data_IF_140155128462
#
_entry.id   IF_140155128462
#
_cell.length_a   1.000
_cell.length_b   1.000
_cell.length_c   1.000
_cell.angle_alpha   90.00
_cell.angle_beta   90.00
_cell.angle_gamma   90.00
#
_symmetry.space_group_name_H-M   'P 1'
#
loop_
_entity.id
_entity.type
_entity.pdbx_description
1 polymer ?
#
# COMPACT_ATOMS: atom_id res chain seq x y z
N UNK A 1 -18.13 13.71 6.28
CA UNK A 1 -17.72 14.91 7.61
C UNK A 1 -18.30 14.57 8.95
N UNK A 2 -18.01 15.21 9.93
CA UNK A 2 -18.75 14.94 11.30
C UNK A 2 -20.38 14.25 11.53
N UNK A 3 -20.55 15.48 10.59
CA UNK A 3 -21.85 15.76 10.37
C UNK A 3 -22.89 14.38 10.29
N UNK A 4 -22.07 13.50 9.62
CA UNK A 4 -22.57 11.75 9.52
C UNK A 4 -22.12 10.81 10.32
N UNK A 5 -21.36 11.44 11.60
CA UNK A 5 -20.86 10.54 12.56
C UNK A 5 -21.81 9.46 13.03
N UNK A 6 -23.49 9.67 13.62
CA UNK A 6 -24.22 8.53 13.51
C UNK A 6 -24.07 7.60 12.90
N UNK A 7 -23.63 7.69 11.10
CA UNK A 7 -24.02 6.68 10.20
C UNK A 7 -22.62 5.58 10.43
N UNK A 8 -21.64 6.71 10.80
CA UNK A 8 -20.24 5.81 10.45
C UNK A 8 -20.08 5.02 11.89
N UNK A 9 -19.91 3.74 11.83
CA UNK A 9 -18.77 3.15 12.42
C UNK A 9 -17.63 3.82 13.30
N UNK A 10 -17.19 2.62 14.16
CA UNK A 10 -16.26 2.80 15.40
C UNK A 10 -14.70 3.34 14.30
N UNK A 11 -14.53 2.58 13.71
CA UNK A 11 -13.21 2.76 12.54
C UNK A 11 -13.29 4.01 11.58
N UNK A 12 -14.45 4.32 11.12
CA UNK A 12 -15.11 5.83 10.62
C UNK A 12 -15.02 6.80 11.20
N UNK A 13 -14.99 7.05 11.90
CA UNK A 13 -15.41 8.03 12.76
C UNK A 13 -13.87 8.76 13.08
N UNK A 14 -13.02 7.88 13.45
CA UNK A 14 -11.49 8.52 14.11
C UNK A 14 -11.01 9.32 12.59
N UNK A 15 -11.69 8.87 11.27
CA UNK A 15 -10.89 9.33 10.03
C UNK A 15 -12.24 10.84 9.40
N UNK A 16 -12.97 10.91 10.62
CA UNK A 16 -14.18 12.23 9.96
C UNK A 16 -13.96 13.36 10.45
N UNK A 17 -13.83 14.29 8.92
CA UNK A 17 -13.27 15.80 9.43
C UNK A 17 -14.72 16.28 9.23
N UNK A 18 -14.27 17.69 9.60
CA UNK A 18 -15.91 18.77 9.86
C UNK A 18 -16.07 19.55 8.68
N UNK A 19 -15.34 19.08 7.14
CA UNK A 19 -16.01 19.47 6.01
C UNK A 19 -17.67 18.90 5.69
N UNK A 20 -17.57 19.53 5.08
CA UNK A 20 -18.69 18.80 4.35
C UNK A 20 -18.76 17.66 3.65
N UNK A 21 -19.65 16.55 3.46
CA UNK A 21 -19.91 15.39 3.34
C UNK A 21 -20.16 15.03 1.38
N UNK A 22 -20.57 16.18 0.81
CA UNK A 22 -21.03 15.85 -0.30
C UNK A 22 -19.83 15.66 -1.63
N UNK A 23 -18.44 15.90 -1.15
CA UNK A 23 -17.40 16.18 -1.98
C UNK A 23 -17.17 14.53 -3.02
N UNK A 24 -17.00 14.90 -4.44
CA UNK A 24 -16.97 13.83 -5.20
C UNK A 24 -15.13 13.60 -5.12
N UNK A 25 -14.86 12.56 -6.05
CA UNK A 25 -12.86 12.57 -5.45
C UNK A 25 -11.67 13.75 -6.23
N UNK A 26 -12.64 14.15 -7.71
CA UNK A 26 -11.66 15.18 -7.80
C UNK A 26 -12.31 16.16 -7.25
N UNK A 27 -13.45 17.18 -6.79
CA UNK A 27 -13.60 18.09 -5.63
C UNK A 27 -12.82 17.50 -4.62
N UNK A 28 -12.25 16.90 -4.19
CA UNK A 28 -11.54 16.72 -2.64
C UNK A 28 -9.84 16.29 -3.66
N UNK A 29 -9.74 15.81 -4.43
CA UNK A 29 -8.30 16.09 -4.36
C UNK A 29 -7.96 17.48 -4.99
N UNK A 30 -9.05 18.93 -5.74
CA UNK A 30 -8.68 19.72 -6.07
C UNK A 30 -8.58 20.51 -4.15
N UNK A 31 -9.55 20.55 -3.64
CA UNK A 31 -9.41 20.97 -2.33
C UNK A 31 -7.88 20.53 -1.28
N UNK A 32 -7.78 19.40 -1.12
CA UNK A 32 -7.22 18.95 -0.30
C UNK A 32 -5.41 18.80 -0.57
N UNK A 33 -5.33 18.71 -2.13
CA UNK A 33 -4.42 18.63 -2.48
C UNK A 33 -3.19 17.18 -2.49
N UNK A 34 -4.15 15.93 -2.35
CA UNK A 34 -3.48 14.96 -2.28
C UNK A 34 -2.23 14.26 -2.73
N UNK A 35 -1.22 14.16 -2.07
CA UNK A 35 -0.04 13.86 -2.55
C UNK A 35 0.16 11.91 -3.02
N UNK A 36 -0.84 11.46 -2.11
CA UNK A 36 -1.08 9.93 -2.12
C UNK A 36 -3.06 9.57 -2.27
N UNK A 37 -3.45 8.96 -3.35
CA UNK A 37 -4.22 8.10 -3.33
C UNK A 37 -4.29 6.62 -3.43
N UNK A 38 -4.76 6.07 -2.61
CA UNK A 38 -5.42 4.48 -2.40
C UNK A 38 -6.76 4.36 -2.73
N UNK A 39 -6.58 3.18 -3.24
CA UNK A 39 -8.22 2.67 -4.18
C UNK A 39 -7.99 0.90 -3.75
N UNK A 40 -9.15 1.42 -2.50
CA UNK A 40 -10.21 -0.37 -1.47
C UNK A 40 -11.32 -0.06 -2.18
N UNK A 41 -11.85 -0.10 -3.07
CA UNK A 41 -13.35 0.21 -3.84
C UNK A 41 -13.70 -0.83 -3.88
N UNK A 42 -13.08 -1.89 -4.79
CA UNK A 42 -13.88 -2.63 -5.36
C UNK A 42 -14.70 -2.32 -6.94
N UNK A 43 -14.32 -0.58 -7.04
CA UNK A 43 -14.88 -0.23 -8.08
C UNK A 43 -14.23 0.08 -9.47
N UNK A 44 -13.88 -0.44 -10.19
CA UNK A 44 -13.18 -0.54 -11.45
C UNK A 44 -12.94 0.80 -12.14
N UNK A 45 -12.15 1.59 -12.54
CA UNK A 45 -12.67 2.81 -13.08
C UNK A 45 -12.76 3.87 -12.97
N UNK A 46 -12.56 4.06 -11.59
CA UNK A 46 -12.32 5.16 -10.51
C UNK A 46 -11.66 6.03 -10.58
N UNK A 47 -10.73 5.62 -10.33
CA UNK A 47 -9.54 6.80 -10.70
C UNK A 47 -9.83 7.10 -12.38
N UNK A 48 -10.03 7.95 -12.44
CA UNK A 48 -10.38 8.33 -14.21
C UNK A 48 -8.81 9.46 -14.33
N UNK A 49 -8.73 9.54 -15.61
CA UNK A 49 -7.95 10.50 -16.32
C UNK A 49 -7.39 11.89 -15.73
N UNK A 50 -8.54 12.80 -15.38
CA UNK A 50 -8.98 14.04 -15.16
C UNK A 50 -8.74 14.07 -13.44
N UNK A 51 -9.22 12.98 -12.75
CA UNK A 51 -8.60 12.79 -11.14
C UNK A 51 -7.19 12.35 -11.20
N UNK A 52 -6.71 11.77 -11.95
CA UNK A 52 -5.42 11.49 -11.77
C UNK A 52 -4.01 12.81 -12.26
N UNK A 53 -4.86 13.25 -13.65
CA UNK A 53 -4.06 14.42 -13.92
C UNK A 53 -3.99 15.56 -12.96
N UNK A 54 -4.93 15.91 -12.34
CA UNK A 54 -5.55 16.83 -11.22
C UNK A 54 -4.88 16.47 -9.64
N UNK A 55 -4.19 15.27 -9.74
CA UNK A 55 -3.69 15.11 -8.36
C UNK A 55 -1.64 15.98 -9.45
N UNK A 56 -2.20 15.16 -10.43
CA UNK A 56 -0.38 14.82 -11.17
C UNK A 56 0.15 16.17 -11.37
N UNK A 57 -1.00 17.45 -11.43
CA UNK A 57 -0.43 18.79 -11.60
C UNK A 57 0.30 19.26 -10.06
N UNK A 58 -0.21 18.85 -8.58
CA UNK A 58 -0.10 18.99 -7.48
C UNK A 58 1.36 19.05 -6.86
N UNK A 59 1.10 17.91 -7.66
CA UNK A 59 2.60 17.17 -6.72
C UNK A 59 3.72 16.29 -7.63
N UNK A 60 4.91 16.69 -7.95
CA UNK A 60 5.90 16.13 -8.71
C UNK A 60 5.69 14.78 -8.67
N UNK A 61 5.98 14.03 -7.68
CA UNK A 61 5.88 12.43 -7.86
C UNK A 61 4.14 11.96 -7.36
N UNK A 62 3.44 12.03 -8.06
CA UNK A 62 1.90 11.32 -6.98
C UNK A 62 2.18 9.66 -7.13
N UNK A 63 1.62 9.42 -5.75
CA UNK A 63 1.59 7.85 -5.65
C UNK A 63 0.05 7.56 -5.47
N UNK A 64 0.26 6.33 -6.62
CA UNK A 64 -1.23 5.95 -7.01
C UNK A 64 -1.55 4.36 -6.38
N UNK A 65 -2.15 3.93 -5.86
CA UNK A 65 -1.80 2.81 -5.56
C UNK A 65 -3.54 2.12 -5.82
N UNK A 66 -4.20 1.62 -7.06
CA UNK A 66 -5.33 1.14 -6.96
C UNK A 66 -4.87 -0.68 -6.78
N UNK A 67 -5.70 -0.36 -5.30
CA UNK A 67 -5.45 -2.04 -4.76
C UNK A 67 -6.34 -2.67 -4.67
N UNK A 68 -7.94 -2.67 -4.97
CA UNK A 68 -8.82 -3.81 -5.11
C UNK A 68 -8.60 -4.35 -6.55
N UNK A 69 -8.94 -6.08 -6.00
CA UNK A 69 -8.62 -6.88 -6.80
C UNK A 69 -9.89 -7.56 -7.51
N UNK A 70 -9.83 -8.62 -8.41
CA UNK A 70 -9.45 -8.67 -9.31
C UNK A 70 -8.96 -7.35 -10.02
N UNK A 71 -7.99 -7.79 -11.38
CA UNK A 71 -7.38 -6.21 -11.93
C UNK A 71 -8.69 -5.60 -12.61
N UNK A 72 -9.82 -6.17 -12.78
CA UNK A 72 -11.21 -5.44 -13.91
C UNK A 72 -11.67 -5.00 -12.56
N UNK A 73 -11.13 -5.00 -11.32
CA UNK A 73 -11.81 -3.98 -10.28
C UNK A 73 -11.04 -2.90 -9.69
N UNK A 74 -9.94 -2.88 -10.33
CA UNK A 74 -8.75 -1.91 -9.67
C UNK A 74 -9.06 -0.64 -10.41
N UNK A 75 -9.11 0.70 -9.61
CA UNK A 75 -9.03 1.73 -10.11
C UNK A 75 -8.99 2.32 -11.22
N UNK A 76 -7.64 1.98 -11.64
CA UNK A 76 -7.00 2.49 -12.87
C UNK A 76 -5.53 1.41 -12.88
N UNK A 77 -5.74 1.43 -14.40
CA UNK A 77 -4.53 0.48 -15.01
C UNK A 77 -3.46 0.73 -14.58
N UNK A 78 -1.76 0.04 -14.65
CA UNK A 78 -0.60 0.68 -14.51
C UNK A 78 -0.34 1.74 -15.84
N UNK A 79 -0.69 1.48 -16.77
CA UNK A 79 -0.42 1.94 -17.92
C UNK A 79 -1.57 3.44 -18.17
N UNK A 80 -2.67 3.33 -17.78
CA UNK A 80 -3.07 4.34 -17.40
C UNK A 80 -2.73 5.86 -16.36
N UNK A 81 -2.07 5.23 -15.41
CA UNK A 81 -1.51 5.69 -14.49
C UNK A 81 -0.17 6.46 -14.59
N UNK A 82 0.49 5.91 -15.58
CA UNK A 82 1.80 6.32 -16.18
C UNK A 82 1.84 7.27 -17.19
N UNK A 83 0.38 6.93 -17.94
CA UNK A 83 0.10 7.56 -19.25
C UNK A 83 0.12 9.12 -18.40
N UNK A 84 -0.95 9.08 -17.65
CA UNK A 84 -1.59 10.17 -17.02
C UNK A 84 -0.79 11.24 -16.25
N UNK A 85 0.35 10.74 -16.00
CA UNK A 85 1.32 11.53 -14.89
C UNK A 85 2.69 11.36 -15.60
N UNK A 86 2.66 11.01 -17.05
CA UNK A 86 4.01 11.30 -17.79
C UNK A 86 5.32 10.29 -17.11
N UNK A 87 4.94 9.25 -16.56
CA UNK A 87 5.67 8.71 -16.17
C UNK A 87 6.65 9.07 -14.59
N UNK A 88 5.40 9.79 -13.79
CA UNK A 88 5.98 10.40 -12.63
C UNK A 88 5.60 9.83 -11.36
N UNK A 89 4.70 9.08 -11.86
CA UNK A 89 3.55 8.46 -10.49
C UNK A 89 4.54 7.74 -10.05
N UNK A 90 4.49 7.08 -8.44
CA UNK A 90 4.81 5.85 -7.70
C UNK A 90 3.51 5.10 -7.87
N UNK A 91 3.77 3.84 -8.61
CA UNK A 91 2.40 3.05 -8.67
C UNK A 91 2.69 1.75 -8.21
N UNK A 92 1.78 0.94 -7.29
CA UNK A 92 1.64 -0.20 -6.76
C UNK A 92 0.53 -0.80 -6.73
N UNK A 93 0.00 -1.85 -7.16
CA UNK A 93 -1.66 -2.53 -7.33
C UNK A 93 -1.56 -3.76 -6.37
N UNK A 94 -3.39 -4.15 -6.09
CA UNK A 94 -3.00 -5.43 -5.39
C UNK A 94 -3.13 -6.40 -6.40
N UNK A 95 -3.46 -6.58 -8.02
CA UNK A 95 -2.82 -7.39 -8.80
C UNK A 95 -1.94 -6.70 -10.16
N UNK A 96 -1.52 -7.86 -10.23
CA UNK A 96 -0.65 -7.94 -11.28
C UNK A 96 -0.67 -7.16 -12.23
N UNK A 97 0.44 -6.43 -13.24
CA UNK A 97 -0.09 -5.82 -14.56
C UNK A 97 1.27 -6.25 -15.01
N UNK A 98 0.76 -6.19 -16.45
CA UNK A 98 2.67 -6.65 -17.18
C UNK A 98 3.41 -4.56 -17.03
N UNK A 99 4.76 -5.03 -17.62
CA UNK A 99 5.51 -4.13 -17.87
C UNK A 99 4.73 -2.92 -18.36
N UNK A 100 5.21 -1.80 -18.43
CA UNK A 100 4.84 -0.13 -18.98
C UNK A 100 5.81 0.06 -20.05
N UNK A 101 5.95 0.43 -20.95
CA UNK A 101 6.54 0.56 -22.11
C UNK A 101 6.43 2.30 -22.28
N UNK A 102 6.60 3.35 -21.97
CA UNK A 102 6.23 4.59 -22.28
C UNK A 102 7.16 4.73 -24.04
N UNK A 103 6.40 6.41 -24.87
CA UNK A 103 6.89 6.63 -25.95
C UNK A 103 8.48 7.31 -26.29
N UNK A 104 8.48 7.55 -24.90
CA UNK A 104 9.80 8.28 -24.98
C UNK A 104 11.28 7.00 -23.94
N UNK A 105 10.60 5.48 -24.57
CA UNK A 105 11.27 4.56 -24.04
C UNK A 105 11.74 4.11 -22.60
N UNK A 106 11.01 5.13 -21.78
CA UNK A 106 11.17 4.34 -20.58
C UNK A 106 10.12 3.13 -20.19
N UNK A 107 11.06 2.22 -19.33
CA UNK A 107 10.10 0.79 -18.72
C UNK A 107 9.77 0.68 -17.52
N UNK A 108 8.45 0.69 -17.18
CA UNK A 108 8.29 0.85 -15.57
C UNK A 108 7.52 -0.87 -15.56
N UNK A 109 8.39 -1.15 -14.26
CA UNK A 109 7.43 -2.52 -13.96
C UNK A 109 6.69 -2.69 -12.50
N UNK A 110 4.91 -2.32 -12.55
CA UNK A 110 4.57 -2.20 -11.41
C UNK A 110 4.95 -3.11 -10.28
N UNK A 111 4.84 -2.22 -9.05
CA UNK A 111 5.05 -3.33 -7.72
C UNK A 111 3.69 -4.03 -7.30
N UNK A 112 3.86 -4.97 -6.92
CA UNK A 112 2.36 -5.24 -6.26
C UNK A 112 2.45 -5.55 -5.06
N UNK A 113 1.79 -4.64 -4.40
CA UNK A 113 1.41 -4.47 -3.00
C UNK A 113 -0.12 -5.24 -2.68
N UNK A 114 0.70 -6.95 -2.24
CA UNK A 114 -0.02 -7.60 -1.97
C UNK A 114 0.29 -7.94 -0.56
N UNK A 115 -0.76 -8.72 0.67
CA UNK A 115 -0.66 -9.16 1.82
C UNK A 115 0.46 -10.72 1.52
N UNK A 116 0.65 -11.07 0.26
CA UNK A 116 1.50 -12.24 0.39
C UNK A 116 3.21 -11.81 0.85
N UNK A 117 3.43 -10.62 0.96
CA UNK A 117 4.87 -10.28 1.27
C UNK A 117 4.98 -10.48 2.92
N UNK A 118 3.53 -10.08 3.57
CA UNK A 118 3.37 -10.17 5.16
C UNK A 118 3.38 -11.41 5.92
N UNK A 119 1.80 -11.82 5.30
CA UNK A 119 1.43 -13.17 6.30
C UNK A 119 2.03 -14.17 6.45
N UNK A 120 3.18 -14.90 5.12
CA UNK A 120 3.62 -15.70 5.38
C UNK A 120 4.93 -15.77 6.48
N UNK A 121 5.68 -14.06 6.58
CA UNK A 121 6.78 -14.28 7.92
C UNK A 121 5.93 -14.12 9.29
N UNK A 122 4.84 -13.40 9.01
CA UNK A 122 4.34 -12.56 10.49
C UNK A 122 3.65 -14.33 11.10
N UNK A 123 3.53 -15.09 10.42
CA UNK A 123 2.33 -16.59 10.74
C UNK A 123 3.98 -17.57 10.97
N UNK A 124 4.71 -17.34 10.29
CA UNK A 124 6.02 -18.26 10.90
C UNK A 124 6.97 -17.65 12.15
N UNK A 125 6.79 -16.43 12.06
CA UNK A 125 7.33 -15.58 13.78
C UNK A 125 6.19 -16.30 14.73
N UNK A 126 4.88 -15.63 14.52
CA UNK A 126 3.81 -15.88 15.85
C UNK A 126 4.18 -17.13 16.07
N UNK A 127 3.89 -18.27 15.28
CA UNK A 127 4.37 -19.71 15.14
C UNK A 127 5.53 -19.85 15.80
N UNK A 128 6.90 -19.98 15.76
CA UNK A 128 7.70 -19.94 16.53
C UNK A 128 8.07 -19.75 17.43
N UNK A 129 7.72 -18.49 18.31
CA UNK A 129 8.02 -17.85 19.45
C UNK A 129 6.85 -18.27 20.49
N UNK A 130 5.74 -18.64 19.87
CA UNK A 130 4.14 -18.71 20.22
C UNK A 130 4.11 -18.08 20.65
N UNK A 131 3.87 -17.31 20.21
CA UNK A 131 3.28 -16.11 20.24
C UNK A 131 1.48 -15.94 21.12
N UNK A 132 1.20 -15.59 22.26
CA UNK A 132 -0.61 -15.74 22.73
C UNK A 132 -0.59 -14.86 22.16
N UNK A 133 -0.67 -14.03 20.95
CA UNK A 133 -1.51 -12.76 20.54
C UNK A 133 -0.78 -12.58 19.42
N UNK A 134 -1.42 -11.96 18.68
CA UNK A 134 -0.74 -10.75 17.20
C UNK A 134 -0.92 -9.23 17.42
N UNK A 135 -0.37 -8.41 17.73
CA UNK A 135 -0.57 -7.53 18.17
C UNK A 135 0.08 -6.08 17.01
N UNK A 136 -0.81 -4.78 17.09
CA UNK A 136 -0.56 -3.77 15.60
C UNK A 136 0.45 -3.62 15.79
N UNK A 137 1.66 -3.55 16.61
CA UNK A 137 2.94 -3.71 16.31
C UNK A 137 3.87 -4.78 15.89
N UNK A 138 3.20 -5.54 15.86
CA UNK A 138 3.35 -6.89 15.25
C UNK A 138 3.42 -6.78 14.08
N UNK A 139 2.66 -5.98 13.61
CA UNK A 139 2.11 -6.00 11.94
C UNK A 139 2.62 -4.48 11.53
N UNK A 140 3.05 -3.78 12.30
CA UNK A 140 4.05 -2.95 12.12
C UNK A 140 5.51 -2.97 11.77
N UNK A 141 6.05 -3.55 12.63
CA UNK A 141 7.58 -3.67 12.50
C UNK A 141 7.56 -4.77 11.13
N UNK A 142 6.19 -5.87 11.28
CA UNK A 142 6.43 -6.44 9.77
C UNK A 142 6.48 -5.66 8.47
N UNK A 143 5.75 -4.57 8.42
CA UNK A 143 5.81 -3.82 7.30
C UNK A 143 7.14 -2.94 7.35
N UNK A 144 7.91 -2.56 8.32
CA UNK A 144 9.21 -1.71 8.79
C UNK A 144 10.11 -3.08 8.14
N UNK A 145 9.97 -4.29 8.51
CA UNK A 145 10.66 -5.04 8.21
C UNK A 145 10.74 -4.96 6.35
N UNK A 146 9.80 -5.14 5.91
CA UNK A 146 9.63 -5.65 4.21
C UNK A 146 10.44 -4.25 3.43
N UNK A 147 9.72 -2.93 4.35
CA UNK A 147 10.65 -1.91 3.83
C UNK A 147 11.96 -1.92 3.16
N UNK A 148 12.59 -2.53 4.38
CA UNK A 148 14.01 -2.96 4.30
C UNK A 148 14.97 -3.45 3.34
N UNK A 149 14.07 -4.49 2.10
CA UNK A 149 14.15 -5.09 0.94
C UNK A 149 14.76 -4.36 0.52
N UNK A 150 14.03 -2.93 0.14
CA UNK A 150 14.64 -1.93 -1.40
C UNK A 150 15.80 -0.79 -0.95
N UNK A 151 16.29 -0.91 -2.08
CA UNK A 151 17.45 0.21 -2.24
C UNK A 151 17.23 1.42 -2.63
N UNK A 152 17.72 1.85 -2.59
CA UNK A 152 17.79 3.29 -2.65
C UNK A 152 17.68 4.06 -4.37
N UNK A 153 17.97 2.51 -5.09
CA UNK A 153 18.31 2.42 -6.74
C UNK A 153 16.45 2.44 -6.79
N UNK A 154 16.01 1.50 -6.33
CA UNK A 154 14.65 0.57 -6.65
C UNK A 154 13.74 1.95 -6.55
N UNK A 155 14.02 2.72 -5.18
CA UNK A 155 12.88 3.84 -4.68
C UNK A 155 13.30 4.86 -5.84
N UNK A 156 14.27 5.15 -6.29
CA UNK A 156 14.55 6.13 -7.56
C UNK A 156 13.54 5.23 -8.92
N UNK A 157 13.81 4.26 -8.70
CA UNK A 157 13.00 3.57 -10.16
C UNK A 157 11.34 3.50 -10.08
N UNK A 158 10.81 3.77 -9.02
CA UNK A 158 9.46 3.95 -8.69
C UNK A 158 9.21 2.10 -8.27
N UNK A 159 10.04 1.60 -7.78
CA UNK A 159 9.47 0.29 -7.33
C UNK A 159 9.80 0.25 -5.58
N UNK A 160 8.32 -0.26 -5.03
CA UNK A 160 8.58 -0.15 -3.60
C UNK A 160 7.53 -1.37 -3.29
N UNK A 161 8.20 -2.42 -3.95
CA UNK A 161 7.68 -3.75 -3.61
C UNK A 161 8.74 -4.78 -4.42
N UNK A 162 9.79 -5.53 -3.16
CA UNK A 162 10.48 -6.38 -3.43
C UNK A 162 10.29 -7.33 -4.65
N UNK A 163 11.09 -8.11 -5.25
CA UNK A 163 11.27 -8.81 -6.55
C UNK A 163 10.27 -10.52 -5.64
N UNK A 164 9.72 -10.70 -5.93
CA UNK A 164 8.79 -11.97 -5.73
C UNK A 164 9.67 -13.24 -5.56
N UNK A 165 10.47 -13.32 -6.25
CA UNK A 165 12.28 -14.34 -6.55
C UNK A 165 12.77 -14.29 -4.66
N UNK A 166 12.89 -12.75 -3.84
CA UNK A 166 13.25 -12.84 -2.20
C UNK A 166 11.63 -13.10 -1.24
N UNK A 167 10.70 -13.44 -1.55
CA UNK A 167 9.96 -13.83 -1.18
C UNK A 167 9.89 -14.46 0.58
N UNK A 168 11.04 -15.66 0.02
CA UNK A 168 11.25 -16.21 1.44
C UNK A 168 12.44 -15.86 2.25
N UNK A 169 13.05 -14.85 1.80
CA UNK A 169 14.29 -14.23 2.49
C UNK A 169 13.60 -12.47 3.08
N UNK A 170 12.59 -12.23 2.20
CA UNK A 170 10.99 -11.76 3.42
C UNK A 170 10.46 -12.24 4.27
N UNK A 171 10.21 -12.71 3.99
CA UNK A 171 9.15 -13.56 4.93
C UNK A 171 10.15 -14.14 6.35
N UNK A 172 11.40 -14.43 6.02
CA UNK A 172 12.33 -14.94 7.20
C UNK A 172 12.42 -13.70 7.71
N UNK A 173 12.81 -12.55 7.23
CA UNK A 173 13.01 -11.28 7.83
C UNK A 173 11.99 -10.56 8.67
N UNK A 174 10.85 -10.81 8.26
CA UNK A 174 9.89 -10.73 9.31
C UNK A 174 9.34 -11.18 9.82
N UNK A 175 10.10 -12.56 9.78
CA UNK A 175 9.08 -13.71 11.10
C UNK A 175 10.33 -13.07 12.30
N UNK A 176 11.62 -13.10 11.85
CA UNK A 176 12.76 -12.53 13.20
C UNK A 176 12.05 -10.81 13.60
N UNK A 177 11.83 -10.16 12.58
CA UNK A 177 11.19 -8.89 13.39
C UNK A 177 9.89 -9.13 14.12
N UNK A 178 9.26 -9.85 13.89
CA UNK A 178 8.13 -10.38 14.73
C UNK A 178 8.30 -10.82 16.00
N UNK A 179 9.39 -11.66 15.84
CA UNK A 179 9.73 -12.59 17.29
C UNK A 179 10.46 -11.61 18.36
N UNK A 180 10.99 -10.83 17.63
CA UNK A 180 11.62 -9.76 18.30
C UNK A 180 10.79 -9.07 19.60
N UNK A 181 9.32 -8.85 18.26
CA UNK A 181 8.12 -7.92 18.99
C UNK A 181 7.66 -8.58 20.31
N UNK A 182 7.55 -10.03 19.99
CA UNK A 182 6.71 -11.09 20.30
C UNK A 182 7.23 -10.59 22.01
N UNK A 183 8.89 -11.10 22.03
CA UNK A 183 9.61 -11.13 23.10
C UNK A 183 9.41 -9.79 23.79
N UNK A 184 9.61 -8.88 23.17
CA UNK A 184 9.39 -7.58 24.04
C UNK A 184 8.40 -7.29 24.61
N UNK A 185 7.41 -7.49 24.12
CA UNK A 185 5.82 -7.54 24.20
C UNK A 185 5.34 -8.21 25.44
N UNK A 186 6.61 -9.59 26.20
CA UNK A 186 6.12 -10.41 26.97
C UNK A 186 5.37 -11.60 26.09
N UNK A 187 4.72 -11.75 25.37
CA UNK A 187 3.74 -12.57 24.41
C UNK A 187 4.14 -13.85 24.11
N UNK A 188 5.54 -14.16 23.73
CA UNK A 188 6.70 -14.95 23.22
C UNK A 188 6.68 -16.56 24.24
N UNK A 189 6.35 -17.69 24.12
CA UNK A 189 6.22 -18.51 25.13
C UNK A 189 6.87 -19.62 24.92
N UNK A 190 7.65 -19.86 24.09
CA UNK A 190 8.46 -21.26 23.25
C UNK A 190 10.48 -19.80 23.03
N UNK A 191 10.35 -19.38 24.31
CA UNK A 191 11.67 -19.23 24.34
C UNK A 191 12.15 -20.17 25.49
N UNK A 192 13.36 -21.12 24.68
CA UNK A 192 14.32 -22.13 25.50
C UNK A 192 14.86 -21.49 26.77
N UNK A 193 14.46 -21.77 27.66
CA UNK A 193 15.57 -20.96 29.13
C UNK A 193 16.98 -22.08 29.18
#
# INVERSE_FOLDING_TARGET
>A
GKARTAELNAEQRVFAREEDDQLSLLEVVKKFEPTIMIGVTAVGGLFTEEIVREMAARVERPIIFPLSNPTVKAECTAEQAYDWTDGRCVFASGSPFDPVEMDDGRVFKPSQCNNMYIFPGLGLGATLCGATKVTDRMLYVAAEALATFLSEEDLQRGVVFPSLKSIRDVSHRIAVAVIEEAIRDGLATKLNK
#
